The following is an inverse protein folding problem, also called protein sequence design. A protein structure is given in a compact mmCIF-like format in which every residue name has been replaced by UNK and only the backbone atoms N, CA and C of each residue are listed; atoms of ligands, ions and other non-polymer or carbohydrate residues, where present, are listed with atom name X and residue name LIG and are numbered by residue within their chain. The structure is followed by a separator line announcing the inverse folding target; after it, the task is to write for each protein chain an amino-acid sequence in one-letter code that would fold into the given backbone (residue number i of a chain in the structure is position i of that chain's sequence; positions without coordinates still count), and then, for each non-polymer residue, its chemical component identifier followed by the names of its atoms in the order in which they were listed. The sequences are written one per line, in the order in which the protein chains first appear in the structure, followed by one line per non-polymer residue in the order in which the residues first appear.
data_IF_351404966008
#
_entry.id   IF_351404966008
#
_cell.length_a   1.000
_cell.length_b   1.000
_cell.length_c   1.000
_cell.angle_alpha   90.00
_cell.angle_beta   90.00
_cell.angle_gamma   90.00
#
_symmetry.space_group_name_H-M   'P 1'
#
loop_
_entity.id
_entity.type
_entity.pdbx_description
1 polymer ?
#
# COMPACT_ATOMS: atom_id res chain seq x y z
N UNK A 1 45.65 -18.15 -45.06
CA UNK A 1 44.04 -17.62 -44.35
C UNK A 1 43.81 -18.23 -43.28
N UNK A 2 43.95 -17.78 -42.28
CA UNK A 2 43.36 -17.84 -40.47
C UNK A 2 42.27 -16.98 -40.38
N UNK A 3 40.84 -18.19 -40.45
CA UNK A 3 39.55 -17.66 -39.93
C UNK A 3 39.53 -17.14 -38.33
N UNK A 4 39.30 -16.09 -38.16
CA UNK A 4 38.90 -15.14 -36.93
C UNK A 4 37.86 -16.06 -36.14
N UNK A 5 38.40 -16.74 -35.29
CA UNK A 5 36.78 -16.69 -34.18
C UNK A 5 36.71 -16.12 -33.10
N UNK A 6 35.86 -14.96 -33.12
CA UNK A 6 35.54 -13.95 -32.07
C UNK A 6 34.71 -14.50 -30.94
N UNK A 7 35.06 -14.97 -29.99
CA UNK A 7 34.15 -15.80 -28.98
C UNK A 7 32.74 -14.30 -28.51
N UNK A 8 32.06 -14.15 -28.32
CA UNK A 8 30.93 -13.25 -28.08
C UNK A 8 30.47 -13.75 -27.15
N UNK A 9 31.25 -13.51 -26.19
CA UNK A 9 30.64 -12.72 -24.45
C UNK A 9 29.33 -11.96 -24.38
N UNK A 10 28.74 -13.03 -24.64
CA UNK A 10 26.95 -12.38 -23.82
C UNK A 10 27.41 -11.97 -22.22
N UNK A 11 27.67 -11.30 -21.66
CA UNK A 11 27.01 -10.28 -20.69
C UNK A 11 25.63 -9.95 -20.40
N UNK A 12 24.89 -11.51 -19.66
CA UNK A 12 23.58 -11.01 -19.33
C UNK A 12 23.76 -10.68 -18.16
N UNK A 13 23.52 -9.06 -18.56
CA UNK A 13 23.33 -7.98 -16.77
C UNK A 13 22.27 -8.49 -16.57
N UNK A 14 21.89 -9.20 -15.76
CA UNK A 14 20.35 -9.30 -14.71
C UNK A 14 20.36 -7.76 -14.37
N UNK A 15 19.72 -6.79 -14.94
CA UNK A 15 19.14 -5.87 -14.31
C UNK A 15 18.11 -6.25 -13.37
N UNK A 16 18.92 -6.33 -11.99
CA UNK A 16 18.20 -6.41 -10.67
C UNK A 16 17.40 -4.89 -10.66
N UNK A 17 16.62 -4.69 -11.36
CA UNK A 17 15.95 -3.66 -11.16
C UNK A 17 15.38 -3.41 -9.73
N UNK A 18 15.76 -2.36 -8.72
CA UNK A 18 15.37 -2.07 -7.30
C UNK A 18 13.87 -1.34 -7.74
N UNK A 19 13.29 -2.45 -7.81
CA UNK A 19 11.18 -2.02 -8.05
C UNK A 19 11.53 -1.17 -6.63
N UNK A 20 11.21 -0.46 -6.80
CA UNK A 20 11.42 0.70 -5.37
C UNK A 20 10.15 0.75 -4.25
N UNK A 21 10.19 -0.50 -3.83
CA UNK A 21 9.00 -0.86 -3.01
C UNK A 21 8.16 0.08 -2.32
N UNK A 22 7.31 0.05 -1.73
CA UNK A 22 6.76 0.55 -0.46
C UNK A 22 7.19 0.42 0.47
N UNK A 23 7.58 1.83 1.65
CA UNK A 23 7.80 1.55 2.89
C UNK A 23 7.11 1.78 3.82
N UNK A 24 7.22 2.22 5.01
CA UNK A 24 6.83 2.34 6.17
C UNK A 24 7.14 3.85 5.90
N UNK A 25 5.80 4.57 6.50
CA UNK A 25 6.12 6.31 6.76
C UNK A 25 5.10 6.66 7.11
N UNK A 26 5.10 8.04 8.23
CA UNK A 26 4.39 8.70 8.32
C UNK A 26 4.10 10.15 7.61
N UNK A 27 3.76 10.00 6.73
CA UNK A 27 3.95 10.88 5.38
C UNK A 27 2.03 10.82 4.99
N UNK A 28 1.77 12.37 4.82
CA UNK A 28 0.41 12.73 4.73
C UNK A 28 0.52 14.34 4.52
N UNK A 29 -1.01 14.03 4.49
CA UNK A 29 -1.74 15.67 4.19
C UNK A 29 -1.42 16.73 5.39
N UNK A 30 -0.58 17.97 5.18
CA UNK A 30 -0.77 18.60 6.73
C UNK A 30 -1.86 18.87 7.57
N UNK A 31 -3.13 18.64 7.05
CA UNK A 31 -4.21 18.12 7.46
C UNK A 31 -4.39 16.52 8.65
N UNK A 32 -3.64 15.88 8.47
CA UNK A 32 -3.33 14.86 9.30
C UNK A 32 -3.09 14.93 10.82
N UNK A 33 -1.83 16.07 11.15
CA UNK A 33 -1.73 16.58 12.15
C UNK A 33 -3.10 16.76 13.17
N UNK A 34 -4.38 17.66 12.33
CA UNK A 34 -5.38 18.14 12.97
C UNK A 34 -6.29 16.95 13.74
N UNK A 35 -5.97 16.11 14.43
CA UNK A 35 -6.76 14.51 14.99
C UNK A 35 -7.49 14.08 13.90
N UNK A 36 -7.11 13.77 12.94
CA UNK A 36 -7.73 12.47 12.04
C UNK A 36 -7.68 10.87 12.33
N UNK A 37 -7.31 10.60 13.44
CA UNK A 37 -7.22 9.13 13.98
C UNK A 37 -9.14 8.49 13.59
N UNK A 38 -9.62 9.37 14.61
CA UNK A 38 -10.89 8.81 14.64
C UNK A 38 -11.61 8.81 13.11
N UNK A 39 -11.22 9.84 12.45
CA UNK A 39 -12.20 9.79 10.98
C UNK A 39 -10.85 8.22 9.91
N UNK A 40 -9.87 8.16 10.38
CA UNK A 40 -8.75 6.91 9.22
C UNK A 40 -9.26 5.55 10.45
N UNK A 41 -9.61 6.13 11.52
CA UNK A 41 -10.14 4.31 12.03
C UNK A 41 -11.70 4.03 11.70
N UNK A 42 -12.67 4.78 11.42
CA UNK A 42 -13.71 4.70 10.63
C UNK A 42 -13.59 4.13 9.37
N UNK A 43 -12.72 5.00 9.05
CA UNK A 43 -12.17 4.29 7.48
C UNK A 43 -11.78 3.06 7.40
N UNK A 44 -10.54 2.60 8.11
CA UNK A 44 -10.45 1.59 7.65
C UNK A 44 -11.30 0.76 7.94
N UNK A 45 -11.93 0.53 8.90
CA UNK A 45 -13.13 -0.12 9.87
C UNK A 45 -14.32 -0.83 8.92
N UNK A 46 -14.71 0.28 7.21
CA UNK A 46 -14.97 -0.17 6.39
C UNK A 46 -15.00 -0.93 5.56
N UNK A 47 -13.75 -1.97 5.74
CA UNK A 47 -13.30 -2.96 4.86
C UNK A 47 -14.13 -4.18 5.64
N UNK A 48 -14.88 -4.72 5.31
CA UNK A 48 -16.18 -6.16 5.69
C UNK A 48 -14.93 -7.19 5.91
N UNK A 49 -14.81 -7.73 7.46
CA UNK A 49 -14.58 -8.62 7.59
C UNK A 49 -14.15 -10.11 6.95
N UNK A 50 -15.12 -10.30 6.21
CA UNK A 50 -15.65 -11.40 5.86
C UNK A 50 -15.12 -11.19 3.92
N UNK A 51 -15.05 -10.09 3.73
CA UNK A 51 -15.46 -10.01 2.57
C UNK A 51 -13.62 -10.21 1.94
N UNK A 52 -13.54 -11.08 1.07
CA UNK A 52 -11.97 -11.16 0.28
C UNK A 52 -11.85 -10.28 -0.95
N UNK A 53 -10.94 -9.26 -0.80
CA UNK A 53 -9.83 -8.10 -1.20
C UNK A 53 -8.56 -9.12 -1.91
N UNK A 54 -8.79 -8.47 -3.43
CA UNK A 54 -7.76 -9.17 -4.21
C UNK A 54 -7.23 -8.17 -5.40
N UNK A 55 -7.48 -6.85 -5.00
CA UNK A 55 -7.42 -5.82 -5.74
C UNK A 55 -7.49 -4.54 -5.34
N UNK A 56 -6.89 -3.35 -5.68
CA UNK A 56 -7.40 -1.98 -5.59
C UNK A 56 -8.19 -1.98 -4.64
N UNK A 57 -8.73 -1.26 -3.47
CA UNK A 57 -9.37 -0.95 -2.91
C UNK A 57 -9.03 0.30 -2.06
N UNK A 58 -9.88 1.23 -1.83
CA UNK A 58 -10.60 2.31 -0.87
C UNK A 58 -11.74 2.16 -0.02
N UNK A 59 -11.81 2.83 1.01
CA UNK A 59 -12.59 2.97 2.14
C UNK A 59 -12.42 4.58 2.52
N UNK A 60 -13.86 5.28 2.42
CA UNK A 60 -13.73 6.48 3.17
C UNK A 60 -14.48 6.78 3.90
N UNK A 61 -14.29 7.63 5.45
CA UNK A 61 -15.08 8.15 6.30
C UNK A 61 -14.66 9.58 6.54
N UNK A 62 -15.78 10.34 6.43
CA UNK A 62 -15.41 12.03 6.27
C UNK A 62 -14.24 12.08 5.82
N UNK A 63 -13.55 12.62 6.57
CA UNK A 63 -12.03 13.36 5.51
C UNK A 63 -11.13 12.41 5.47
N UNK A 64 -10.89 11.11 5.39
CA UNK A 64 -10.10 10.14 5.72
C UNK A 64 -10.61 8.79 4.66
N UNK A 65 -9.31 8.54 3.86
CA UNK A 65 -9.27 7.69 3.14
C UNK A 65 -8.38 6.68 3.44
N UNK A 66 -8.94 5.24 3.72
CA UNK A 66 -7.95 4.21 3.98
C UNK A 66 -7.61 3.16 2.45
N UNK A 67 -7.22 3.22 2.24
CA UNK A 67 -6.60 2.58 0.81
C UNK A 67 -5.39 1.45 0.88
N UNK A 68 -5.83 0.37 0.16
CA UNK A 68 -5.18 -1.14 0.29
C UNK A 68 -4.57 -0.96 -1.22
N UNK A 69 -3.52 -0.96 -1.72
CA UNK A 69 -2.49 -1.21 -2.85
C UNK A 69 -1.00 -2.28 -2.58
N UNK A 70 -1.22 -2.93 -3.98
CA UNK A 70 0.17 -3.05 -4.25
C UNK A 70 0.28 -2.90 -5.91
N UNK A 71 1.72 -3.03 -5.96
CA UNK A 71 2.64 -3.08 -6.93
C UNK A 71 1.96 -4.27 -8.23
N UNK A 72 1.20 -4.94 -9.05
CA UNK A 72 0.97 -5.77 -9.79
C UNK A 72 0.05 -6.63 -9.16
N UNK A 73 0.54 -7.65 -8.91
CA UNK A 73 -0.56 -8.42 -8.47
C UNK A 73 -0.89 -8.19 -6.73
N UNK A 74 -2.21 -8.68 -6.73
CA UNK A 74 -2.67 -8.52 -5.18
C UNK A 74 -3.11 -9.81 -4.32
N UNK A 75 -2.42 -10.09 -3.56
CA UNK A 75 -2.81 -11.03 -2.68
C UNK A 75 -4.08 -11.11 -2.34
N UNK A 76 -4.89 -12.42 -2.16
CA UNK A 76 -6.16 -12.66 -1.89
C UNK A 76 -6.29 -12.26 -0.25
N UNK A 77 -6.32 -11.33 0.63
CA UNK A 77 -6.67 -10.72 1.78
C UNK A 77 -7.99 -10.79 2.34
N UNK A 78 -8.56 -10.92 3.24
CA UNK A 78 -9.71 -10.70 4.30
C UNK A 78 -9.55 -9.35 4.68
N UNK A 79 -10.72 -8.50 4.93
CA UNK A 79 -11.18 -7.06 5.14
C UNK A 79 -10.38 -7.79 6.76
N UNK A 80 -10.20 -8.53 7.60
CA UNK A 80 -10.07 -8.43 8.96
C UNK A 80 -8.42 -8.13 8.71
N UNK A 81 -7.76 -9.28 7.89
CA UNK A 81 -6.62 -8.95 7.32
C UNK A 81 -6.23 -7.36 7.31
N UNK A 82 -6.89 -7.09 6.16
CA UNK A 82 -6.64 -5.65 5.34
C UNK A 82 -6.77 -4.59 6.98
N UNK A 83 -7.40 -4.89 7.64
CA UNK A 83 -7.79 -4.16 8.45
C UNK A 83 -6.68 -3.84 9.71
N UNK A 84 -6.16 -5.29 10.13
CA UNK A 84 -5.00 -5.63 11.40
C UNK A 84 -3.54 -4.88 10.14
N UNK A 85 -3.51 -4.82 8.59
CA UNK A 85 -2.58 -3.86 8.21
C UNK A 85 -2.18 -2.44 9.04
N UNK A 86 -3.43 -1.78 9.39
CA UNK A 86 -3.39 -0.01 9.46
C UNK A 86 -3.03 -0.36 11.07
N UNK A 87 -3.33 -0.99 11.66
CA UNK A 87 -1.90 -0.78 13.36
C UNK A 87 -1.35 -0.41 13.37
N UNK A 88 -0.12 -1.25 12.35
CA UNK A 88 1.39 -0.67 12.80
C UNK A 88 1.50 0.58 12.13
N UNK A 89 0.55 1.69 11.91
CA UNK A 89 0.97 2.78 11.53
C UNK A 89 0.48 3.87 12.59
N UNK A 90 -0.33 3.38 13.72
CA UNK A 90 -0.53 3.95 14.82
C UNK A 90 0.82 3.63 15.99
N UNK A 91 0.82 2.01 16.16
CA UNK A 91 1.37 1.67 17.54
C UNK A 91 2.29 1.24 17.05
N UNK A 92 2.94 0.92 15.84
CA UNK A 92 4.40 0.67 15.41
C UNK A 92 5.02 1.65 15.09
N UNK A 93 4.41 2.37 14.17
CA UNK A 93 5.75 3.91 13.57
C UNK A 93 5.14 4.88 14.61
N UNK A 94 4.17 4.86 15.28
CA UNK A 94 3.92 5.85 15.96
C UNK A 94 3.48 7.33 14.94
N UNK A 95 2.51 7.05 14.30
CA UNK A 95 1.80 7.97 13.34
C UNK A 95 0.94 8.96 13.72
N UNK A 96 0.76 10.14 13.69
CA UNK A 96 -0.31 10.93 14.90
C UNK A 96 -2.11 10.82 14.01
N UNK A 97 -1.95 10.39 12.46
CA UNK A 97 -3.45 10.48 12.27
C UNK A 97 -3.54 9.89 10.66
N UNK A 98 -2.13 9.89 9.83
CA UNK A 98 -2.10 9.22 8.23
C UNK A 98 -0.35 8.32 8.51
N UNK A 99 -0.18 7.81 7.48
CA UNK A 99 0.53 7.62 7.02
C UNK A 99 0.73 6.04 6.07
N UNK A 100 1.88 5.29 6.12
CA UNK A 100 1.22 3.94 4.89
C UNK A 100 2.10 2.77 6.20
N UNK A 101 1.50 1.61 5.76
CA UNK A 101 2.67 0.27 6.45
C UNK A 101 2.69 -0.46 5.09
N UNK A 102 3.98 -1.02 5.05
CA UNK A 102 4.20 -0.96 3.28
C UNK A 102 4.06 -2.85 4.39
N UNK A 103 3.89 -4.12 3.41
CA UNK A 103 3.90 -5.38 3.41
C UNK A 103 4.94 -6.27 2.64
N UNK A 104 4.77 -7.15 2.06
CA UNK A 104 4.68 -8.41 1.27
C UNK A 104 5.98 -7.89 0.05
N UNK A 105 7.28 -7.92 1.22
CA UNK A 105 8.55 -7.36 0.65
C UNK A 105 8.45 -5.84 0.27
N UNK A 106 7.57 -5.02 0.57
CA UNK A 106 6.97 -3.73 0.03
C UNK A 106 6.52 -3.60 -1.37
N UNK A 107 6.02 -4.67 -1.75
CA UNK A 107 5.28 -4.70 -2.56
C UNK A 107 3.93 -4.39 -2.51
N UNK A 108 3.24 -4.58 -1.37
CA UNK A 108 2.04 -4.01 -1.19
C UNK A 108 2.11 -2.93 0.28
N UNK A 109 1.01 -1.99 0.30
CA UNK A 109 0.95 -1.15 1.05
C UNK A 109 -0.68 -1.39 1.80
N UNK A 110 -1.31 -0.41 2.91
CA UNK A 110 -2.02 0.14 3.29
C UNK A 110 -1.37 1.47 3.41
N UNK A 111 -2.56 2.31 3.24
CA UNK A 111 -2.20 3.99 3.24
C UNK A 111 -3.41 4.90 3.99
N UNK A 112 -2.88 5.75 5.26
CA UNK A 112 -4.28 6.52 6.10
C UNK A 112 -3.84 7.94 5.37
N UNK A 113 -4.83 8.66 4.56
CA UNK A 113 -4.47 10.03 4.26
C UNK A 113 -5.74 10.69 4.36
N UNK A 114 -5.63 12.36 4.39
CA UNK A 114 -6.83 12.70 3.98
C UNK A 114 -7.28 12.99 2.43
N UNK A 115 -8.67 12.86 2.14
CA UNK A 115 -9.25 13.14 1.40
C UNK A 115 -10.31 13.85 1.45
N UNK A 116 -11.28 15.12 1.00
CA UNK A 116 -11.99 16.09 1.54
C UNK A 116 -13.64 15.61 0.66
N UNK A 117 -13.23 14.73 -0.70
CA UNK A 117 -13.96 14.62 -1.68
C UNK A 117 -13.97 12.79 -2.31
N UNK A 118 -13.11 12.06 -1.53
CA UNK A 118 -13.36 10.77 -1.66
C UNK A 118 -14.61 10.33 -2.12
N UNK A 119 -14.72 9.07 -2.61
CA UNK A 119 -15.85 8.09 -2.49
C UNK A 119 -14.96 6.35 -2.23
N UNK A 120 -15.86 5.80 -1.64
CA UNK A 120 -15.37 4.00 -1.98
C UNK A 120 -14.93 3.93 -3.31
N UNK A 121 -14.06 3.02 -3.17
CA UNK A 121 -13.74 2.54 -4.75
C UNK A 121 -12.95 0.95 -4.44
N UNK A 122 -12.87 0.51 -5.46
CA UNK A 122 -11.73 -1.22 -5.85
C UNK A 122 -12.84 -2.14 -5.17
N UNK A 123 -12.05 -3.09 -4.35
CA UNK A 123 -13.07 -4.52 -4.15
C UNK A 123 -13.76 -4.52 -3.04
N UNK A 124 -14.86 -5.01 -2.77
CA UNK A 124 -16.46 -5.24 -3.86
C UNK A 124 -17.38 -4.40 -3.61
N UNK A 125 -18.14 -3.75 -4.91
CA UNK A 125 -19.48 -3.18 -4.76
C UNK A 125 -20.39 -3.84 -3.48
#
# INVERSE_FOLDING_TARGET
MVKTLASLLIVVATFSGVLAGFRDNCSGSGRCNKGMGPTCIGAFNRFTESTVYDGYTSRVNGNCAAIYRCNGDYPRLSGATIRSLFQPIYDGQGCKGCGSHAFNDGNCEVTLNFCSNCLDSGNPN
#
